data_IF_128211086653
#
_entry.id   IF_128211086653
#
_cell.length_a   1.000
_cell.length_b   1.000
_cell.length_c   1.000
_cell.angle_alpha   90.00
_cell.angle_beta   90.00
_cell.angle_gamma   90.00
#
_symmetry.space_group_name_H-M   'P 1'
#
loop_
_entity.id
_entity.type
_entity.pdbx_description
1 polymer ?
#
# COMPACT_ATOMS: atom_id res chain seq x y z
N UNK A 1 24.20 -49.56 5.16
CA UNK A 1 23.13 -49.35 4.25
C UNK A 1 21.97 -48.51 5.12
N UNK A 2 22.17 -48.78 6.12
CA UNK A 2 20.90 -48.54 6.81
C UNK A 2 20.12 -47.18 7.72
N UNK A 3 20.57 -46.32 7.81
CA UNK A 3 20.77 -44.86 8.32
C UNK A 3 19.86 -43.97 7.07
N UNK A 4 20.50 -44.15 6.01
CA UNK A 4 19.53 -43.21 5.02
C UNK A 4 17.89 -43.74 4.85
N UNK A 5 17.50 -44.30 5.38
CA UNK A 5 16.56 -45.28 5.11
C UNK A 5 15.35 -44.31 5.83
N UNK A 6 15.70 -44.65 7.32
CA UNK A 6 15.18 -43.76 8.33
C UNK A 6 14.98 -41.96 7.80
N UNK A 7 15.52 -41.49 7.35
CA UNK A 7 15.77 -40.04 7.46
C UNK A 7 14.90 -39.52 6.53
N UNK A 8 14.81 -40.39 5.28
CA UNK A 8 13.77 -40.46 4.00
C UNK A 8 12.33 -40.57 4.42
N UNK A 9 11.59 -41.65 5.49
CA UNK A 9 10.70 -41.98 5.95
C UNK A 9 9.99 -40.49 6.71
N UNK A 10 11.13 -39.84 7.27
CA UNK A 10 10.94 -39.14 8.63
C UNK A 10 10.73 -37.37 7.95
N UNK A 11 11.27 -37.32 6.74
CA UNK A 11 11.20 -36.21 5.62
C UNK A 11 9.86 -36.52 4.98
N UNK A 12 9.32 -37.36 4.42
CA UNK A 12 7.98 -38.16 3.75
C UNK A 12 7.09 -37.91 4.56
N UNK A 13 7.33 -38.21 5.97
CA UNK A 13 6.32 -38.03 6.70
C UNK A 13 5.98 -36.42 7.07
N UNK A 14 7.25 -35.59 7.18
CA UNK A 14 6.98 -34.06 7.35
C UNK A 14 6.22 -33.16 5.85
N UNK A 15 6.52 -33.59 4.95
CA UNK A 15 6.44 -32.92 3.84
C UNK A 15 4.64 -33.51 3.38
N UNK A 16 4.52 -34.73 3.78
CA UNK A 16 2.87 -35.23 3.44
C UNK A 16 2.21 -34.41 4.26
N UNK A 17 2.46 -33.86 5.48
CA UNK A 17 2.01 -32.61 6.37
C UNK A 17 1.48 -31.89 5.76
N UNK A 18 2.40 -30.82 5.41
CA UNK A 18 2.95 -29.64 4.90
C UNK A 18 1.77 -29.44 3.76
N UNK A 19 2.02 -30.92 2.73
CA UNK A 19 0.77 -30.81 1.52
C UNK A 19 -0.31 -30.64 2.12
N UNK A 20 -0.78 -31.80 3.28
CA UNK A 20 -2.15 -31.75 3.80
C UNK A 20 -2.76 -30.29 4.59
N UNK A 21 -1.74 -29.19 5.16
CA UNK A 21 -2.49 -28.43 5.06
C UNK A 21 -2.21 -27.23 4.07
N UNK A 22 -1.43 -27.38 3.05
CA UNK A 22 -1.59 -26.59 1.48
C UNK A 22 -2.87 -26.81 1.11
N UNK A 23 -3.31 -28.31 0.88
CA UNK A 23 -4.47 -28.84 0.39
C UNK A 23 -5.83 -28.16 1.09
N UNK A 24 -6.24 -28.11 2.27
CA UNK A 24 -7.62 -27.62 3.27
C UNK A 24 -7.49 -26.34 2.71
N UNK A 25 -6.48 -25.59 2.88
CA UNK A 25 -6.51 -24.10 2.79
C UNK A 25 -6.72 -23.23 0.97
N UNK A 26 -7.53 -23.80 0.19
CA UNK A 26 -6.81 -22.94 -0.97
C UNK A 26 -6.19 -21.62 -1.28
N UNK A 27 -6.51 -20.88 -0.36
CA UNK A 27 -6.25 -19.07 -0.19
C UNK A 27 -4.68 -19.44 0.62
N UNK A 28 -4.26 -20.35 0.83
CA UNK A 28 -2.53 -20.40 1.42
C UNK A 28 -1.82 -20.49 0.16
N UNK A 29 -2.37 -21.33 -0.52
CA UNK A 29 -1.55 -21.87 -2.41
C UNK A 29 -1.82 -20.26 -2.68
N UNK A 30 -2.79 -19.54 -3.24
CA UNK A 30 -2.91 -18.23 -3.50
C UNK A 30 -1.86 -16.91 -2.80
N UNK A 31 -1.79 -17.14 -1.55
CA UNK A 31 -0.98 -16.30 -0.42
C UNK A 31 0.97 -16.78 -0.69
N UNK A 32 0.81 -17.86 -1.46
CA UNK A 32 2.26 -17.98 -1.47
C UNK A 32 2.93 -17.74 -2.57
N UNK A 33 1.71 -17.92 -3.74
CA UNK A 33 2.35 -17.93 -5.00
C UNK A 33 2.09 -16.39 -5.34
N UNK A 34 1.43 -15.42 -4.73
CA UNK A 34 0.96 -14.39 -5.15
C UNK A 34 1.63 -13.28 -4.21
N UNK A 35 1.75 -13.74 -2.88
CA UNK A 35 2.53 -13.02 -1.31
C UNK A 35 3.45 -12.16 -1.60
N UNK A 36 4.32 -13.11 -2.00
CA UNK A 36 5.55 -12.42 -2.36
C UNK A 36 5.89 -11.13 -3.57
N UNK A 37 5.08 -11.01 -4.63
CA UNK A 37 4.67 -9.99 -5.71
C UNK A 37 4.04 -8.97 -4.71
N UNK A 38 2.56 -9.22 -4.10
CA UNK A 38 1.86 -8.15 -3.74
C UNK A 38 2.79 -7.44 -2.36
N UNK A 39 3.78 -8.13 -1.72
CA UNK A 39 3.97 -7.54 -0.16
C UNK A 39 5.04 -6.99 -0.77
N UNK A 40 5.51 -6.96 -2.23
CA UNK A 40 6.50 -5.80 -2.49
C UNK A 40 6.27 -4.45 -3.05
N UNK A 41 4.59 -4.95 -4.10
CA UNK A 41 4.20 -3.55 -4.23
C UNK A 41 3.65 -2.57 -2.74
N UNK A 42 2.91 -3.36 -1.93
CA UNK A 42 2.39 -2.81 -0.85
C UNK A 42 3.61 -2.03 0.23
N UNK A 43 5.19 -2.86 0.03
CA UNK A 43 5.88 -2.21 1.11
C UNK A 43 6.61 -0.81 -0.02
N UNK A 44 6.10 -0.88 -1.63
CA UNK A 44 7.19 0.07 -2.46
C UNK A 44 6.52 1.33 -1.75
N UNK A 45 4.64 1.02 -2.36
CA UNK A 45 4.05 2.00 -2.09
C UNK A 45 3.97 2.64 -0.83
N UNK A 46 4.15 1.65 0.35
CA UNK A 46 4.42 2.43 1.31
C UNK A 46 5.59 3.39 1.69
N UNK A 47 6.67 2.95 1.25
CA UNK A 47 7.50 3.62 1.46
C UNK A 47 7.54 4.81 0.90
N UNK A 48 7.48 4.96 -0.18
CA UNK A 48 6.67 6.15 -1.44
C UNK A 48 5.70 7.19 -0.25
N UNK A 49 4.92 6.56 0.30
CA UNK A 49 4.05 7.61 0.71
C UNK A 49 4.68 8.20 1.80
N UNK A 50 5.47 7.14 2.57
CA UNK A 50 6.32 8.11 3.74
C UNK A 50 7.35 8.79 3.43
N UNK A 51 7.59 8.79 2.25
CA UNK A 51 8.92 9.53 1.57
C UNK A 51 7.96 10.92 1.08
N UNK A 52 7.09 10.90 0.57
CA UNK A 52 6.00 11.81 0.28
C UNK A 52 5.70 12.83 1.31
N UNK A 53 5.13 12.20 2.54
CA UNK A 53 4.71 12.63 3.54
C UNK A 53 6.04 13.39 4.47
N UNK A 54 7.10 12.26 4.41
CA UNK A 54 8.44 13.70 5.10
C UNK A 54 8.61 14.96 4.47
N UNK A 55 8.71 14.57 2.54
CA UNK A 55 9.02 15.84 1.89
C UNK A 55 8.15 16.44 1.92
N UNK A 56 6.96 16.65 2.19
CA UNK A 56 6.06 17.48 2.05
C UNK A 56 5.88 18.84 3.50
N UNK A 57 6.49 18.29 4.92
CA UNK A 57 7.23 18.76 5.52
C UNK A 57 8.31 19.83 5.49
N UNK A 58 8.91 19.88 4.34
CA UNK A 58 10.20 20.40 3.51
C UNK A 58 9.75 21.78 2.65
N UNK A 59 10.05 23.12 2.70
CA UNK A 59 10.03 24.03 1.69
C UNK A 59 10.44 23.58 0.69
N UNK A 60 10.26 24.33 -0.71
CA UNK A 60 10.75 24.72 -2.15
C UNK A 60 10.25 25.77 -2.40
N UNK A 61 11.99 26.38 -2.60
CA UNK A 61 11.87 27.69 -2.45
C UNK A 61 11.42 27.88 -4.13
N UNK A 62 10.82 29.19 -4.51
CA UNK A 62 10.08 28.76 -5.63
C UNK A 62 10.33 29.59 -7.14
N UNK A 63 11.88 30.30 -6.22
CA UNK A 63 12.70 30.97 -7.18
C UNK A 63 14.13 30.29 -7.48
N UNK A 64 14.39 29.19 -6.39
CA UNK A 64 15.67 28.81 -6.62
C UNK A 64 15.47 27.09 -6.84
N UNK A 65 14.20 26.62 -6.90
CA UNK A 65 13.54 25.41 -6.43
C UNK A 65 14.29 24.50 -5.78
N UNK A 66 15.14 25.10 -4.64
CA UNK A 66 16.19 24.44 -4.02
C UNK A 66 15.25 23.75 -2.61
N UNK A 67 15.45 22.72 -2.28
CA UNK A 67 14.51 21.92 -1.39
C UNK A 67 15.28 22.28 0.15
N UNK A 68 14.37 23.44 0.96
CA UNK A 68 15.04 23.68 2.21
C UNK A 68 14.34 22.63 2.99
N UNK A 69 15.58 21.67 3.45
CA UNK A 69 15.54 20.90 4.56
C UNK A 69 14.79 21.02 5.61
N UNK A 70 13.86 22.09 6.07
CA UNK A 70 13.59 22.80 7.59
C UNK A 70 12.72 22.05 7.46
N UNK A 71 12.32 21.64 8.93
CA UNK A 71 11.18 20.96 9.61
C UNK A 71 10.09 22.35 9.71
N UNK A 72 9.14 22.36 9.12
CA UNK A 72 8.15 23.43 8.98
C UNK A 72 6.79 22.62 8.64
N UNK A 73 5.59 23.52 9.06
CA UNK A 73 4.49 22.59 8.44
C UNK A 73 3.62 24.41 7.65
N UNK A 74 4.28 25.05 7.21
CA UNK A 74 4.26 26.36 6.83
C UNK A 74 3.65 25.92 5.36
N UNK A 75 4.01 24.51 4.73
CA UNK A 75 3.15 24.17 3.68
C UNK A 75 1.57 23.73 3.67
N UNK A 76 0.96 22.83 5.21
CA UNK A 76 -0.08 22.71 4.99
C UNK A 76 -1.08 24.13 5.43
N UNK A 77 -0.39 24.95 6.18
CA UNK A 77 -0.93 26.18 6.73
C UNK A 77 -1.62 26.59 5.18
N UNK A 78 -0.72 26.86 4.30
CA UNK A 78 -0.55 27.28 2.55
C UNK A 78 -2.11 26.43 2.19
N UNK A 79 -2.43 25.02 2.55
CA UNK A 79 -3.25 24.18 2.15
C UNK A 79 -4.22 25.39 2.49
N UNK A 80 -4.54 24.89 3.91
CA UNK A 80 -5.81 25.51 4.47
C UNK A 80 -5.44 26.45 3.94
N UNK A 81 -4.95 28.00 4.24
CA UNK A 81 -5.45 29.25 4.30
C UNK A 81 -5.47 30.15 2.36
N UNK A 82 -5.09 29.36 1.76
CA UNK A 82 -5.08 29.84 -0.01
C UNK A 82 -6.45 28.98 -0.45
N UNK A 83 -7.08 29.69 -0.63
CA UNK A 83 -8.81 30.07 -1.31
C UNK A 83 -8.39 29.16 -2.87
N UNK A 84 -7.82 28.82 -3.22
CA UNK A 84 -7.54 28.40 -4.21
C UNK A 84 -7.07 27.25 -4.54
N UNK A 85 -6.51 26.49 -3.20
CA UNK A 85 -6.57 24.95 -3.15
C UNK A 85 -7.49 24.33 -2.62
N UNK A 86 -7.91 25.18 -1.87
CA UNK A 86 -9.74 24.93 -1.07
C UNK A 86 -10.62 24.97 -1.82
N UNK A 87 -10.69 26.00 -2.69
CA UNK A 87 -11.95 25.52 -4.18
C UNK A 87 -10.94 24.73 -4.43
N UNK A 88 -10.50 24.14 -5.42
CA UNK A 88 -10.09 22.75 -6.01
C UNK A 88 -10.53 21.71 -5.67
N UNK A 89 -10.04 21.18 -3.82
CA UNK A 89 -10.22 20.50 -3.44
C UNK A 89 -12.27 20.00 -3.57
N UNK A 90 -12.82 20.84 -2.47
CA UNK A 90 -14.24 21.43 -2.70
C UNK A 90 -14.79 20.89 -4.20
N UNK A 91 -14.53 21.41 -4.79
CA UNK A 91 -14.52 21.00 -6.42
C UNK A 91 -14.58 19.41 -6.91
N UNK A 92 -13.12 18.74 -6.41
CA UNK A 92 -13.16 17.77 -6.42
C UNK A 92 -14.18 16.67 -5.83
N UNK A 93 -14.27 16.77 -4.68
CA UNK A 93 -15.24 16.35 -3.51
C UNK A 93 -16.31 16.81 -4.01
N UNK A 94 -16.88 17.43 -4.44
CA UNK A 94 -18.24 17.61 -4.65
C UNK A 94 -18.52 16.79 -6.19
N UNK A 95 -17.92 16.83 -7.34
CA UNK A 95 -18.17 15.58 -8.34
C UNK A 95 -17.61 14.56 -7.61
N UNK A 96 -16.82 14.26 -7.42
CA UNK A 96 -17.06 12.93 -6.25
C UNK A 96 -18.20 12.21 -5.88
N UNK A 97 -19.05 13.15 -4.83
CA UNK A 97 -20.20 13.03 -3.89
C UNK A 97 -21.29 12.95 -5.06
N UNK A 98 -21.58 14.02 -5.93
CA UNK A 98 -22.58 13.65 -7.07
C UNK A 98 -22.76 12.36 -7.62
N UNK A 99 -21.03 12.40 -8.26
CA UNK A 99 -21.11 10.74 -8.99
C UNK A 99 -21.02 9.37 -8.23
N UNK A 100 -20.98 9.88 -7.08
CA UNK A 100 -21.67 8.32 -6.36
C UNK A 100 -22.96 8.39 -6.02
N UNK A 101 -23.33 9.67 -5.43
CA UNK A 101 -24.54 9.51 -5.19
C UNK A 101 -26.01 9.01 -6.39
N UNK A 102 -25.47 9.53 -7.90
CA UNK A 102 -26.05 9.36 -9.00
C UNK A 102 -25.58 7.92 -9.14
N UNK A 103 -24.93 7.37 -9.22
CA UNK A 103 -24.82 5.68 -9.39
C UNK A 103 -25.61 5.10 -8.40
N UNK A 104 -25.52 5.40 -7.10
CA UNK A 104 -26.11 4.46 -5.90
C UNK A 104 -27.84 5.27 -6.00
N UNK A 105 -28.45 6.19 -7.22
CA UNK A 105 -29.64 6.12 -7.50
C UNK A 105 -29.94 5.08 -8.36
N UNK A 106 -28.89 5.04 -9.37
CA UNK A 106 -29.34 4.93 -10.58
C UNK A 106 -28.94 2.58 -10.40
N UNK A 107 -28.64 2.16 -9.08
CA UNK A 107 -28.21 0.80 -9.03
C UNK A 107 -29.57 0.22 -8.57
N UNK A 108 -30.49 1.27 -8.24
CA UNK A 108 -31.93 0.73 -7.56
C UNK A 108 -32.99 0.91 -8.50
#
# INVERSE_FOLDING_TARGET
MTVGALDRMRTAGRVGRIQALLWRRPWMRAALLLGPGLTWFVVIYLASLVLLLITAFWQINPFTTAIERVWNIDNFRTLVTDGTYRLIILRTIGLATAVTITDAVLAF
#
